data_IF_412918348783
#
_entry.id   IF_412918348783
#
_cell.length_a   1.000
_cell.length_b   1.000
_cell.length_c   1.000
_cell.angle_alpha   90.00
_cell.angle_beta   90.00
_cell.angle_gamma   90.00
#
_symmetry.space_group_name_H-M   'P 1'
#
loop_
_entity.id
_entity.type
_entity.pdbx_description
1 polymer ?
#
# COMPACT_ATOMS: atom_id res chain seq x y z
N UNK A 1 -0.49 -47.47 1.75
CA UNK A 1 -0.50 -46.28 1.74
C UNK A 1 -0.34 -45.59 3.18
N UNK A 2 1.00 -44.66 3.36
CA UNK A 2 1.36 -44.34 4.55
C UNK A 2 0.98 -43.14 4.68
N UNK A 3 0.52 -42.83 6.10
CA UNK A 3 -0.06 -41.34 6.91
C UNK A 3 1.08 -40.25 6.17
N UNK A 4 2.68 -40.40 6.28
CA UNK A 4 3.60 -39.70 6.01
C UNK A 4 3.43 -38.94 4.71
N UNK A 5 2.90 -39.96 3.40
CA UNK A 5 2.81 -39.49 1.84
C UNK A 5 1.61 -38.91 1.80
N UNK A 6 0.50 -39.09 2.60
CA UNK A 6 -0.51 -37.69 2.67
C UNK A 6 -0.16 -36.56 3.10
N UNK A 7 0.99 -36.01 4.21
CA UNK A 7 1.01 -35.03 4.35
C UNK A 7 1.59 -34.58 3.38
N UNK A 8 3.26 -35.52 2.77
CA UNK A 8 4.10 -34.24 1.54
C UNK A 8 2.95 -34.15 0.14
N UNK A 9 2.02 -34.87 0.03
CA UNK A 9 1.63 -34.31 -1.07
C UNK A 9 0.59 -33.09 -0.75
N UNK A 10 -0.14 -33.52 0.35
CA UNK A 10 -1.10 -31.87 1.11
C UNK A 10 0.07 -30.62 1.19
N UNK A 11 0.91 -31.05 1.63
CA UNK A 11 2.19 -29.96 1.78
C UNK A 11 2.52 -29.18 0.48
N UNK A 12 2.85 -30.16 -0.53
CA UNK A 12 3.03 -29.54 -1.65
C UNK A 12 1.67 -28.80 -2.22
N UNK A 13 0.55 -29.28 -2.03
CA UNK A 13 -0.17 -28.93 -2.89
C UNK A 13 -1.01 -27.24 -2.12
N UNK A 14 -0.64 -27.56 -0.61
CA UNK A 14 -0.59 -26.53 0.36
C UNK A 14 0.58 -25.21 -0.63
N UNK A 15 1.64 -25.71 -0.77
CA UNK A 15 2.42 -24.76 -1.01
C UNK A 15 1.90 -23.83 -2.66
N UNK A 16 1.71 -25.16 -3.43
CA UNK A 16 1.42 -24.60 -4.74
C UNK A 16 0.10 -23.38 -5.00
N UNK A 17 -0.76 -23.79 -3.87
CA UNK A 17 -2.41 -22.86 -4.13
C UNK A 17 -1.30 -21.18 -3.13
N UNK A 18 -0.72 -21.26 -2.27
CA UNK A 18 -0.18 -19.96 -1.74
C UNK A 18 1.01 -19.14 -2.55
N UNK A 19 1.33 -20.01 -3.42
CA UNK A 19 2.17 -19.09 -4.52
C UNK A 19 1.27 -18.48 -5.47
N UNK A 20 0.35 -19.45 -5.95
CA UNK A 20 -0.90 -18.88 -7.12
C UNK A 20 -1.58 -17.26 -6.26
N UNK A 21 -1.86 -18.01 -5.00
CA UNK A 21 -2.57 -16.67 -3.94
C UNK A 21 -1.81 -15.19 -3.77
N UNK A 22 -0.19 -15.63 -3.36
CA UNK A 22 0.40 -14.53 -3.10
C UNK A 22 1.11 -13.64 -4.75
N UNK A 23 1.04 -14.51 -5.87
CA UNK A 23 1.50 -13.74 -7.44
C UNK A 23 -0.12 -13.35 -7.60
N UNK A 24 -1.28 -13.52 -7.22
CA UNK A 24 -2.42 -12.95 -7.91
C UNK A 24 -2.21 -11.84 -7.22
N UNK A 25 -2.18 -11.33 -5.88
CA UNK A 25 -2.05 -10.27 -5.19
C UNK A 25 -1.02 -9.30 -5.60
N UNK A 26 -0.05 -9.98 -5.93
CA UNK A 26 0.99 -8.85 -6.25
C UNK A 26 0.94 -8.48 -7.90
N UNK A 27 0.38 -9.29 -8.49
CA UNK A 27 0.09 -8.74 -9.68
C UNK A 27 -1.29 -7.67 -9.66
N UNK A 28 -2.32 -7.98 -9.00
CA UNK A 28 -3.49 -6.77 -8.56
C UNK A 28 -2.69 -5.77 -8.22
N UNK A 29 -1.86 -5.91 -6.90
CA UNK A 29 -1.24 -4.46 -6.33
C UNK A 29 -0.35 -3.62 -7.62
N UNK A 30 0.51 -4.17 -8.29
CA UNK A 30 1.00 -3.83 -9.23
C UNK A 30 0.05 -3.06 -10.20
N UNK A 31 -1.07 -3.44 -10.75
CA UNK A 31 -1.91 -2.65 -11.56
C UNK A 31 -2.42 -1.70 -11.01
N UNK A 32 -3.06 -1.98 -9.26
CA UNK A 32 -3.79 -1.21 -8.67
C UNK A 32 -2.52 0.41 -8.48
N UNK A 33 -1.26 0.26 -8.04
CA UNK A 33 -0.06 0.97 -8.30
C UNK A 33 0.17 1.80 -9.11
N UNK A 34 0.07 1.28 -10.53
CA UNK A 34 0.58 1.81 -11.53
C UNK A 34 -0.43 3.16 -12.66
N UNK A 35 -2.25 2.53 -11.72
CA UNK A 35 -3.13 3.74 -11.97
C UNK A 35 -2.41 4.63 -11.10
N UNK A 36 -2.27 4.24 -9.86
CA UNK A 36 -2.38 5.62 -8.74
C UNK A 36 -1.49 6.28 -9.43
N UNK A 37 -0.34 5.72 -9.62
CA UNK A 37 0.74 6.46 -10.08
C UNK A 37 0.67 7.41 -11.12
N UNK A 38 -0.09 7.05 -12.45
CA UNK A 38 -0.47 7.52 -13.29
C UNK A 38 -1.70 9.08 -13.43
N UNK A 39 -2.55 8.80 -12.02
CA UNK A 39 -3.63 9.39 -11.67
C UNK A 39 -2.51 10.33 -10.71
N UNK A 40 -1.65 10.37 -9.86
CA UNK A 40 -0.76 11.29 -9.35
C UNK A 40 -0.23 12.35 -10.07
N UNK A 41 0.38 11.69 -11.42
CA UNK A 41 1.36 12.29 -12.36
C UNK A 41 0.64 13.16 -13.11
N UNK A 42 -0.51 12.60 -13.39
CA UNK A 42 -1.56 13.93 -14.55
C UNK A 42 -1.77 15.21 -13.14
N UNK A 43 -2.23 14.71 -12.13
CA UNK A 43 -2.57 15.45 -11.24
C UNK A 43 -0.99 16.72 -10.83
N UNK A 44 -0.11 16.11 -11.14
CA UNK A 44 1.07 16.76 -10.94
C UNK A 44 1.97 16.74 -9.80
N UNK A 45 1.62 15.98 -8.92
CA UNK A 45 2.18 15.21 -7.55
C UNK A 45 3.42 14.29 -8.50
N UNK A 46 3.61 13.80 -9.17
CA UNK A 46 4.54 13.19 -9.48
C UNK A 46 5.26 12.95 -10.92
N UNK A 47 6.62 13.07 -11.27
CA UNK A 47 7.13 12.92 -12.25
C UNK A 47 5.89 13.02 -13.45
N UNK A 48 6.22 14.25 -14.49
CA UNK A 48 5.46 14.12 -15.77
C UNK A 48 5.77 12.80 -16.85
N UNK A 49 6.40 12.14 -16.74
CA UNK A 49 6.89 10.88 -17.29
C UNK A 49 6.07 9.46 -17.01
N UNK A 50 6.00 9.36 -15.90
CA UNK A 50 5.15 8.73 -14.96
C UNK A 50 3.42 8.50 -15.76
N UNK A 51 3.14 10.00 -16.03
CA UNK A 51 2.26 10.03 -16.58
C UNK A 51 1.58 10.15 -18.17
N UNK A 52 2.98 9.58 -18.75
CA UNK A 52 2.88 9.47 -20.17
C UNK A 52 2.13 7.99 -20.70
N UNK A 53 1.20 7.98 -21.30
CA UNK A 53 0.51 6.93 -22.09
C UNK A 53 1.25 5.99 -23.40
N UNK A 54 1.54 5.07 -23.59
CA UNK A 54 1.97 4.29 -24.72
C UNK A 54 0.75 3.94 -25.59
N UNK A 55 0.74 4.90 -26.97
CA UNK A 55 -0.31 3.95 -28.03
C UNK A 55 0.67 3.13 -28.30
N UNK A 56 -0.62 1.89 -28.95
CA UNK A 56 -1.92 1.98 -29.13
C UNK A 56 -2.64 1.65 -27.51
N UNK A 57 -2.02 0.99 -26.80
CA UNK A 57 -2.83 0.05 -25.90
C UNK A 57 -3.13 1.09 -24.60
N UNK A 58 -2.78 2.43 -25.17
CA UNK A 58 -3.13 3.51 -23.57
C UNK A 58 -2.65 2.87 -22.05
N UNK A 59 -1.61 2.33 -21.77
CA UNK A 59 -1.38 1.96 -20.64
C UNK A 59 -0.39 2.75 -20.31
N UNK A 60 -0.34 2.77 -19.33
CA UNK A 60 1.09 3.50 -18.38
C UNK A 60 2.17 3.08 -18.30
N UNK A 61 3.13 3.04 -18.99
CA UNK A 61 3.92 1.60 -19.29
C UNK A 61 5.04 2.00 -18.25
N UNK A 62 5.47 3.42 -18.11
CA UNK A 62 6.44 3.47 -17.32
C UNK A 62 6.14 3.76 -16.06
N UNK A 63 4.96 3.68 -15.63
CA UNK A 63 4.02 3.83 -13.86
C UNK A 63 4.24 2.58 -14.04
N UNK A 64 4.08 1.15 -14.50
CA UNK A 64 4.15 -0.20 -14.17
C UNK A 64 5.80 -0.88 -14.25
N UNK A 65 6.40 -0.25 -15.10
CA UNK A 65 7.75 -0.58 -14.73
C UNK A 65 8.38 0.20 -13.57
N UNK A 66 8.11 1.12 -13.12
CA UNK A 66 8.82 1.86 -12.28
C UNK A 66 8.55 1.60 -11.09
N UNK A 67 6.63 1.08 -10.58
CA UNK A 67 5.79 0.11 -9.29
C UNK A 67 6.71 -1.26 -9.28
N UNK A 68 7.08 -2.22 -10.60
CA UNK A 68 7.43 -3.03 -10.41
C UNK A 68 8.69 -3.19 -10.06
N UNK A 69 9.82 -1.82 -10.43
CA UNK A 69 11.25 -2.14 -10.46
C UNK A 69 11.33 -1.58 -9.23
N UNK A 70 10.34 -0.94 -8.45
CA UNK A 70 10.43 -0.37 -6.57
C UNK A 70 9.97 -1.91 -6.24
N UNK A 71 8.65 -2.42 -6.53
CA UNK A 71 8.78 -3.51 -5.85
C UNK A 71 9.76 -4.86 -5.71
N UNK A 72 10.49 -5.18 -6.94
CA UNK A 72 12.13 -5.71 -6.78
C UNK A 72 12.81 -5.32 -5.91
N UNK A 73 13.10 -4.00 -5.65
CA UNK A 73 14.32 -3.47 -5.01
C UNK A 73 14.00 -3.78 -3.62
N UNK A 74 12.40 -3.40 -2.97
CA UNK A 74 11.69 -3.55 -1.62
C UNK A 74 11.94 -5.05 -1.36
N UNK A 75 11.48 -6.23 -2.01
CA UNK A 75 11.56 -7.43 -1.82
C UNK A 75 12.86 -7.79 -1.98
N UNK A 76 14.02 -7.72 -2.72
CA UNK A 76 15.57 -7.95 -2.36
C UNK A 76 16.31 -7.42 -1.28
N UNK A 77 15.95 -6.06 -0.72
CA UNK A 77 16.38 -5.19 0.07
C UNK A 77 15.86 -5.01 1.23
N UNK A 78 14.52 -5.48 1.75
CA UNK A 78 13.95 -5.33 2.84
C UNK A 78 13.75 -6.49 3.45
N UNK A 79 13.84 -6.70 4.62
CA UNK A 79 13.39 -8.39 5.58
C UNK A 79 12.03 -8.59 6.34
N UNK A 80 11.15 -9.64 5.39
CA UNK A 80 9.52 -9.62 5.26
C UNK A 80 8.92 -9.04 6.89
N UNK A 81 9.82 -9.33 8.31
CA UNK A 81 8.64 -8.74 9.41
C UNK A 81 8.97 -7.18 9.88
N UNK A 82 10.26 -6.50 9.56
CA UNK A 82 9.98 -5.81 9.52
C UNK A 82 9.17 -4.52 8.58
N UNK A 83 9.26 -5.19 7.04
CA UNK A 83 8.72 -4.65 6.26
C UNK A 83 7.00 -4.85 6.55
N UNK A 84 6.55 -5.80 7.15
CA UNK A 84 5.13 -5.89 7.46
C UNK A 84 4.73 -4.91 8.01
N UNK A 85 5.26 -5.17 9.59
CA UNK A 85 4.86 -4.35 10.76
C UNK A 85 5.11 -2.88 10.45
N UNK A 86 6.07 -1.62 9.29
CA UNK A 86 5.64 -0.94 8.69
C UNK A 86 5.04 -0.28 7.86
N UNK A 87 4.34 -1.68 6.69
CA UNK A 87 3.50 -1.58 5.97
C UNK A 87 1.79 -1.49 6.85
N UNK A 88 1.79 -1.79 7.95
CA UNK A 88 0.28 -2.47 8.69
C UNK A 88 0.26 -1.03 9.07
N UNK A 89 1.48 -0.02 9.66
CA UNK A 89 1.27 0.86 10.79
C UNK A 89 1.27 1.72 8.93
N UNK A 90 1.79 1.88 8.29
CA UNK A 90 1.34 3.06 7.15
C UNK A 90 -0.35 2.64 6.56
N UNK A 91 -0.60 1.30 6.90
CA UNK A 91 -1.87 1.42 6.67
C UNK A 91 -3.28 1.90 7.60
N UNK A 92 -2.47 2.12 9.11
CA UNK A 92 -3.45 2.58 10.03
C UNK A 92 -3.36 4.44 9.64
N UNK A 93 -2.12 4.52 9.66
CA UNK A 93 -2.17 5.80 9.14
C UNK A 93 -2.93 6.35 7.97
N UNK A 94 -2.91 5.46 6.78
CA UNK A 94 -3.69 6.04 5.66
C UNK A 94 -5.19 6.03 6.09
N UNK A 95 -5.40 4.93 6.49
CA UNK A 95 -7.35 4.99 7.20
C UNK A 95 -7.26 5.55 8.26
N UNK A 96 -6.53 5.80 9.08
CA UNK A 96 -6.31 7.25 9.95
C UNK A 96 -6.68 8.46 9.28
N UNK A 97 -6.39 8.99 8.27
CA UNK A 97 -6.51 10.52 7.00
C UNK A 97 -7.68 10.03 6.72
N UNK A 98 -8.30 8.95 6.49
CA UNK A 98 -9.61 8.27 5.42
C UNK A 98 -10.19 8.82 6.76
N UNK A 99 -9.91 8.66 7.73
CA UNK A 99 -11.65 8.79 8.62
C UNK A 99 -11.16 10.33 9.19
N UNK A 100 -10.42 10.90 9.94
CA UNK A 100 -10.32 12.77 9.26
C UNK A 100 -10.69 12.97 8.36
N UNK A 101 -10.62 12.47 7.26
CA UNK A 101 -11.51 13.07 6.05
C UNK A 101 -12.82 12.88 6.11
N UNK A 102 -13.45 11.57 6.21
CA UNK A 102 -14.52 11.85 6.48
C UNK A 102 -15.32 12.50 7.05
N UNK A 103 -14.85 13.06 8.89
CA UNK A 103 -15.31 14.10 9.90
C UNK A 103 -14.93 15.19 9.07
N UNK A 104 -14.18 15.50 8.04
CA UNK A 104 -14.08 16.87 7.26
C UNK A 104 -15.28 17.37 6.28
N UNK A 105 -15.89 16.10 6.25
CA UNK A 105 -17.20 16.25 4.97
C UNK A 105 -18.16 16.98 5.12
N UNK A 106 -19.27 17.91 4.89
CA UNK A 106 -20.55 18.52 5.22
C UNK A 106 -21.87 17.32 5.49
N UNK A 107 -22.41 17.62 6.27
CA UNK A 107 -23.19 16.82 7.05
C UNK A 107 -24.51 15.82 6.01
N UNK A 108 -24.74 17.20 4.82
CA UNK A 108 -25.25 16.95 4.00
C UNK A 108 -24.67 15.47 2.57
N UNK A 109 -23.44 15.30 2.64
CA UNK A 109 -22.03 14.49 2.08
C UNK A 109 -22.11 13.03 2.59
N UNK A 110 -22.55 12.93 4.18
CA UNK A 110 -22.05 11.79 4.75
C UNK A 110 -23.01 10.79 5.12
N UNK A 111 -22.19 9.69 4.24
CA UNK A 111 -23.22 8.06 4.35
C UNK A 111 -23.30 7.98 5.47
N UNK A 112 -22.13 7.92 6.24
CA UNK A 112 -22.27 7.34 7.62
C UNK A 112 -22.32 8.18 8.55
N UNK A 113 -22.71 7.89 10.18
CA UNK A 113 -23.03 8.75 11.33
C UNK A 113 -21.29 9.37 11.83
N UNK A 114 -21.04 10.47 12.37
CA UNK A 114 -19.70 10.88 12.65
C UNK A 114 -19.07 10.05 13.84
N UNK A 115 -19.68 8.92 14.96
CA UNK A 115 -19.77 7.93 15.55
C UNK A 115 -18.31 6.72 14.84
N UNK A 116 -18.38 6.19 14.13
CA UNK A 116 -18.23 5.43 12.52
C UNK A 116 -16.35 6.05 12.52
N UNK A 117 -16.40 7.14 11.78
CA UNK A 117 -15.17 7.37 11.82
C UNK A 117 -14.29 7.89 12.81
N UNK A 118 -14.91 8.23 13.78
CA UNK A 118 -14.14 8.29 15.79
C UNK A 118 -13.91 7.55 16.11
N UNK A 119 -14.86 6.29 15.77
CA UNK A 119 -14.62 5.00 16.55
C UNK A 119 -13.27 4.35 15.84
N UNK A 120 -13.45 4.62 14.62
CA UNK A 120 -12.48 3.64 13.38
C UNK A 120 -10.74 4.85 13.93
N UNK A 121 -11.00 6.05 13.86
CA UNK A 121 -9.76 7.14 14.70
C UNK A 121 -8.86 6.31 15.74
N UNK A 122 -9.74 6.56 17.03
CA UNK A 122 -9.68 5.72 18.06
C UNK A 122 -9.03 4.41 18.46
N UNK A 123 -9.52 3.32 17.89
CA UNK A 123 -9.49 1.74 17.24
C UNK A 123 -7.58 2.26 16.75
N UNK A 124 -7.50 2.38 15.24
CA UNK A 124 -6.19 3.07 14.66
C UNK A 124 -5.41 3.70 15.59
N UNK A 125 -5.69 4.88 16.88
CA UNK A 125 -4.30 5.37 17.26
C UNK A 125 -4.18 4.35 18.23
N UNK A 126 -5.06 3.35 18.79
CA UNK A 126 -4.84 2.45 20.06
C UNK A 126 -3.81 1.31 19.42
N UNK A 127 -3.90 0.76 18.47
CA UNK A 127 -3.32 -0.43 17.78
C UNK A 127 -2.05 0.52 17.55
N UNK A 128 -1.68 1.81 17.08
CA UNK A 128 -0.54 2.39 16.29
C UNK A 128 0.30 2.22 17.69
N UNK A 129 -0.56 2.97 18.62
CA UNK A 129 0.76 2.70 20.08
C UNK A 129 1.34 1.34 20.54
N UNK A 130 0.38 0.82 19.95
CA UNK A 130 0.88 -1.27 20.38
C UNK A 130 2.00 -1.22 19.78
N UNK A 131 2.24 -0.67 18.53
CA UNK A 131 4.04 -1.25 17.72
C UNK A 131 4.68 -0.22 18.13
N UNK A 132 6.08 -1.02 18.01
CA UNK A 132 7.41 -0.96 18.46
C UNK A 132 7.54 0.69 17.77
N UNK A 133 8.41 1.68 19.31
CA UNK A 133 8.81 2.47 18.40
C UNK A 133 9.65 3.13 16.94
N UNK A 134 10.84 1.90 17.12
CA UNK A 134 11.35 1.57 15.79
C UNK A 134 10.67 1.70 13.98
N UNK A 135 8.99 1.18 14.69
CA UNK A 135 8.05 1.28 13.45
C UNK A 135 7.96 2.46 13.03
N UNK A 136 7.17 3.22 13.99
CA UNK A 136 7.12 4.59 14.12
C UNK A 136 7.61 5.43 13.63
N UNK A 137 8.86 5.57 13.56
CA UNK A 137 10.20 6.06 12.94
C UNK A 137 10.42 5.87 11.48
N UNK A 138 10.29 4.63 11.14
CA UNK A 138 10.20 4.01 9.49
C UNK A 138 9.20 4.44 8.63
N UNK A 139 7.92 4.45 8.98
CA UNK A 139 6.61 5.16 8.70
C UNK A 139 6.82 6.88 9.01
N UNK A 140 7.62 7.41 10.22
CA UNK A 140 7.47 9.01 10.11
C UNK A 140 8.48 9.46 8.84
N UNK A 141 9.91 8.87 9.03
CA UNK A 141 10.69 9.53 8.49
C UNK A 141 10.17 9.14 6.19
N UNK A 142 9.89 7.75 6.18
CA UNK A 142 9.14 7.81 4.74
C UNK A 142 8.01 8.71 4.17
N UNK A 143 7.07 9.10 5.22
CA UNK A 143 5.76 9.96 5.56
C UNK A 143 6.79 11.72 5.56
N UNK A 144 7.58 12.17 6.30
CA UNK A 144 8.38 13.55 5.81
C UNK A 144 9.44 12.96 4.70
N UNK A 145 9.71 12.05 4.12
CA UNK A 145 10.60 12.10 2.72
C UNK A 145 9.18 12.39 1.88
N UNK A 146 8.17 11.68 1.68
CA UNK A 146 7.14 12.33 1.10
C UNK A 146 7.09 13.61 1.18
N UNK A 147 6.51 14.22 2.09
CA UNK A 147 6.19 15.33 2.11
C UNK A 147 6.88 16.33 2.05
N UNK A 148 8.38 16.23 1.70
CA UNK A 148 9.74 17.03 1.73
C UNK A 148 9.77 16.95 -0.20
N UNK A 149 9.72 15.86 -0.49
CA UNK A 149 9.22 16.12 -1.99
C UNK A 149 8.46 16.64 -2.60
N UNK A 150 7.21 16.36 -2.00
CA UNK A 150 5.62 17.28 -2.22
C UNK A 150 6.36 18.49 -2.39
N UNK A 151 6.76 19.46 -0.88
CA UNK A 151 7.20 20.69 -1.03
C UNK A 151 7.99 21.32 -1.66
N UNK A 152 8.90 20.50 -2.79
CA UNK A 152 10.18 20.56 -3.15
C UNK A 152 9.73 20.68 -4.60
N UNK A 153 8.53 20.22 -4.89
CA UNK A 153 8.21 20.04 -6.51
C UNK A 153 6.69 21.23 -6.58
N UNK A 154 6.14 21.69 -5.42
CA UNK A 154 4.90 22.33 -5.26
C UNK A 154 5.08 23.64 -5.02
N UNK A 155 6.70 23.79 -5.09
CA UNK A 155 7.54 25.43 -5.10
C UNK A 155 7.64 25.56 -6.00
#
# INVERSE_FOLDING_TARGET
>A
MNHRDRYTIALGERGRLALLATSTVLLTEIWGLSRLTFAMARGGDLPGWLGQLTEPQRIPRNAVLAAGALLLVLAGALDLRPALEASNLALLVYYGIMNLSALRLAPGQRLYPVVVPVAGLAAYALVALSLPWQTLLTVLDVGAAGLAYYALRHR
#
